data_IF_509118969967
#
_entry.id   IF_509118969967
#
_cell.length_a   1.000
_cell.length_b   1.000
_cell.length_c   1.000
_cell.angle_alpha   90.00
_cell.angle_beta   90.00
_cell.angle_gamma   90.00
#
_symmetry.space_group_name_H-M   'P 1'
#
loop_
_entity.id
_entity.type
_entity.pdbx_description
1 polymer ?
#
# COMPACT_ATOMS: atom_id res chain seq x y z
N UNK A 1 -17.70 -13.46 -28.98
CA UNK A 1 -18.51 -11.95 -27.97
C UNK A 1 -18.11 -11.43 -26.86
N UNK A 2 -17.37 -12.01 -25.99
CA UNK A 2 -17.43 -11.50 -24.94
C UNK A 2 -17.32 -10.15 -24.96
N UNK A 3 -18.52 -9.75 -23.82
CA UNK A 3 -18.80 -8.64 -23.82
C UNK A 3 -17.81 -8.23 -22.25
N UNK A 4 -16.46 -7.36 -22.37
CA UNK A 4 -15.60 -6.89 -21.38
C UNK A 4 -16.23 -6.04 -20.14
N UNK A 5 -17.07 -6.64 -19.41
CA UNK A 5 -17.56 -5.02 -18.45
C UNK A 5 -16.49 -4.11 -17.74
N UNK A 6 -16.52 -2.79 -18.13
CA UNK A 6 -15.50 -2.11 -17.63
C UNK A 6 -15.99 -1.95 -15.67
N UNK A 7 -15.79 -1.89 -15.13
CA UNK A 7 -16.37 -1.08 -14.10
C UNK A 7 -16.02 0.57 -13.74
N UNK A 8 -17.11 1.10 -13.58
CA UNK A 8 -17.02 2.70 -13.38
C UNK A 8 -15.90 3.61 -13.16
N UNK A 9 -15.91 4.12 -14.19
CA UNK A 9 -15.26 5.79 -14.56
C UNK A 9 -16.58 6.65 -14.23
N UNK A 10 -17.48 6.67 -13.14
CA UNK A 10 -18.18 7.72 -12.78
C UNK A 10 -19.06 8.65 -11.83
N UNK A 11 -17.87 9.00 -11.09
CA UNK A 11 -17.68 9.75 -9.85
C UNK A 11 -16.89 11.04 -10.00
N UNK A 12 -16.47 10.98 -11.00
CA UNK A 12 -15.55 12.54 -10.61
C UNK A 12 -14.96 13.21 -9.96
N UNK A 13 -13.96 12.33 -9.37
CA UNK A 13 -13.58 12.51 -7.96
C UNK A 13 -14.26 12.36 -6.89
N UNK A 14 -15.25 12.92 -6.39
CA UNK A 14 -15.95 13.27 -5.65
C UNK A 14 -16.20 12.32 -4.31
N UNK A 15 -16.20 11.11 -4.44
CA UNK A 15 -15.76 10.24 -3.07
C UNK A 15 -14.74 10.28 -3.19
N UNK A 16 -13.86 9.80 -2.24
CA UNK A 16 -12.60 9.83 -1.70
C UNK A 16 -12.55 8.59 -0.39
N UNK A 17 -11.69 7.17 -0.40
CA UNK A 17 -11.63 6.56 0.57
C UNK A 17 -10.18 6.61 1.42
N UNK A 18 -10.64 6.79 2.61
CA UNK A 18 -9.61 7.15 3.42
C UNK A 18 -9.42 5.91 4.63
N UNK A 19 -7.73 5.86 4.22
CA UNK A 19 -7.23 4.59 5.98
C UNK A 19 -7.09 4.83 7.04
N UNK A 20 -7.40 5.25 7.92
CA UNK A 20 -7.43 5.57 9.34
C UNK A 20 -6.60 4.33 9.84
N UNK A 21 -5.36 4.73 10.13
CA UNK A 21 -4.24 3.53 10.48
C UNK A 21 -4.53 3.48 11.74
N UNK A 22 -5.30 4.06 12.53
CA UNK A 22 -5.54 3.66 13.96
C UNK A 22 -6.59 2.36 14.14
N UNK A 23 -7.05 2.03 13.28
CA UNK A 23 -8.72 1.24 13.40
C UNK A 23 -8.03 0.63 12.42
N UNK A 24 -7.50 0.67 11.22
CA UNK A 24 -7.04 -0.45 10.00
C UNK A 24 -8.25 -0.35 9.48
N UNK A 25 -8.95 0.61 9.01
CA UNK A 25 -10.15 0.89 8.59
C UNK A 25 -10.12 1.90 7.12
N UNK A 26 -10.90 1.19 6.33
CA UNK A 26 -10.99 2.30 5.46
C UNK A 26 -12.49 2.98 5.34
N UNK A 27 -12.70 4.25 5.11
CA UNK A 27 -14.11 4.85 5.37
C UNK A 27 -14.12 5.90 3.81
N UNK A 28 -14.95 5.71 3.43
CA UNK A 28 -15.97 6.27 2.13
C UNK A 28 -16.63 8.25 2.74
N UNK A 29 -15.74 9.10 2.08
CA UNK A 29 -16.15 10.33 2.16
C UNK A 29 -16.80 10.46 1.15
N UNK A 30 -18.02 11.23 0.89
CA UNK A 30 -18.28 11.79 -0.45
C UNK A 30 -19.12 12.90 -0.28
N UNK A 31 -18.55 13.96 -1.39
CA UNK A 31 -19.26 15.29 -1.58
C UNK A 31 -20.42 15.16 -2.26
N UNK A 32 -21.34 16.18 -1.68
CA UNK A 32 -22.78 16.35 -2.99
C UNK A 32 -22.15 16.82 -4.08
N UNK A 33 -23.44 16.27 -4.95
CA UNK A 33 -22.80 17.23 -6.45
C UNK A 33 -23.26 18.68 -6.09
N UNK A 34 -22.11 19.54 -7.03
CA UNK A 34 -22.24 21.11 -7.55
C UNK A 34 -23.28 21.17 -8.17
N UNK A 35 -23.45 22.52 -8.81
CA UNK A 35 -24.74 22.29 -9.32
C UNK A 35 -23.60 22.38 -10.92
N UNK A 36 -22.61 23.36 -10.95
CA UNK A 36 -21.67 22.98 -11.85
C UNK A 36 -20.66 22.04 -11.21
N UNK A 37 -20.42 20.54 -12.63
CA UNK A 37 -19.31 19.81 -12.23
C UNK A 37 -18.55 20.24 -12.33
N UNK A 38 -17.33 19.83 -11.74
CA UNK A 38 -15.86 20.45 -11.95
C UNK A 38 -15.38 19.88 -13.81
N UNK A 39 -15.13 20.65 -14.16
CA UNK A 39 -14.62 20.88 -15.95
C UNK A 39 -13.48 20.41 -16.36
N UNK A 40 -12.36 20.53 -15.48
CA UNK A 40 -10.65 20.78 -15.59
C UNK A 40 -10.44 19.60 -14.68
N UNK A 41 -8.95 19.63 -14.76
CA UNK A 41 -8.17 18.64 -13.38
C UNK A 41 -8.22 19.33 -12.96
N UNK A 42 -7.55 20.91 -12.88
CA UNK A 42 -7.09 21.38 -11.73
C UNK A 42 -8.54 21.27 -10.71
N UNK A 43 -9.69 21.57 -11.37
CA UNK A 43 -11.14 22.19 -10.56
C UNK A 43 -11.40 20.52 -9.55
N UNK A 44 -10.70 19.38 -10.08
CA UNK A 44 -10.96 17.84 -9.49
C UNK A 44 -9.91 18.03 -8.41
N UNK A 45 -8.72 18.00 -8.61
CA UNK A 45 -7.41 18.00 -7.44
C UNK A 45 -8.07 19.27 -6.64
N UNK A 46 -8.38 20.31 -7.01
CA UNK A 46 -9.01 21.24 -5.98
C UNK A 46 -9.83 20.71 -4.47
N UNK A 47 -11.13 20.21 -5.73
CA UNK A 47 -11.97 19.26 -5.11
C UNK A 47 -11.26 18.22 -3.86
N UNK A 48 -10.53 17.50 -4.68
CA UNK A 48 -9.76 16.22 -4.24
C UNK A 48 -9.09 16.53 -3.14
N UNK A 49 -8.57 17.67 -2.69
CA UNK A 49 -7.41 18.33 -1.29
C UNK A 49 -8.70 18.84 -0.63
N UNK A 50 -9.92 19.73 -1.25
CA UNK A 50 -10.69 19.89 0.10
C UNK A 50 -11.72 19.09 0.59
N UNK A 51 -11.88 17.26 -0.04
CA UNK A 51 -12.07 16.52 0.43
C UNK A 51 -11.04 15.91 1.69
N UNK A 52 -9.67 16.36 1.70
CA UNK A 52 -8.82 15.25 2.46
C UNK A 52 -8.97 16.49 3.66
N UNK A 53 -9.34 18.12 3.58
CA UNK A 53 -8.96 18.95 4.64
C UNK A 53 -10.27 18.75 5.64
N UNK A 54 -11.23 18.21 5.01
CA UNK A 54 -12.70 18.29 5.35
C UNK A 54 -12.60 16.90 6.62
N UNK A 55 -11.90 16.16 5.89
CA UNK A 55 -11.98 14.92 6.36
C UNK A 55 -10.52 15.14 7.65
N UNK A 56 -9.63 16.02 7.77
CA UNK A 56 -8.87 15.59 9.18
C UNK A 56 -10.09 16.89 9.83
N UNK A 57 -10.83 17.56 9.91
CA UNK A 57 -11.68 18.46 10.72
C UNK A 57 -12.59 16.90 11.37
N UNK A 58 -12.68 16.16 10.95
CA UNK A 58 -13.68 14.52 11.11
C UNK A 58 -13.59 14.19 12.08
N UNK A 59 -12.35 13.73 11.87
CA UNK A 59 -11.27 12.43 12.36
C UNK A 59 -11.95 11.84 13.44
N UNK A 60 -11.24 12.87 14.37
CA UNK A 60 -11.74 12.44 16.00
C UNK A 60 -13.34 12.32 16.21
N UNK A 61 -14.00 12.85 15.61
CA UNK A 61 -15.37 12.02 15.59
C UNK A 61 -15.68 10.86 14.88
N UNK A 62 -15.12 10.64 14.15
CA UNK A 62 -15.11 9.50 13.52
C UNK A 62 -14.56 8.22 14.31
N UNK A 63 -13.38 8.76 14.91
CA UNK A 63 -12.83 7.82 15.55
C UNK A 63 -13.68 6.87 16.60
N UNK A 64 -14.57 8.04 17.88
CA UNK A 64 -15.62 7.73 18.15
C UNK A 64 -16.87 7.34 17.94
N UNK A 65 -17.13 7.14 16.81
CA UNK A 65 -18.28 6.34 15.95
C UNK A 65 -17.79 4.71 14.66
N UNK A 66 -17.51 3.51 15.66
CA UNK A 66 -16.60 2.72 15.19
C UNK A 66 -17.70 1.86 13.33
N UNK A 67 -19.14 2.22 14.23
CA UNK A 67 -20.26 1.53 13.07
C UNK A 67 -20.46 2.21 12.13
N UNK A 68 -19.84 3.74 11.93
CA UNK A 68 -20.11 4.09 10.44
C UNK A 68 -18.68 3.88 10.03
N UNK A 69 -19.05 3.64 8.09
CA UNK A 69 -18.47 3.23 7.26
C UNK A 69 -18.34 4.49 6.50
N UNK A 70 -19.16 5.16 6.03
CA UNK A 70 -19.33 6.45 5.24
C UNK A 70 -20.20 7.61 5.71
N UNK A 71 -19.39 8.88 5.45
CA UNK A 71 -19.93 9.86 4.99
C UNK A 71 -20.00 10.70 3.92
N UNK A 72 -20.91 11.86 4.49
CA UNK A 72 -21.66 12.49 2.86
C UNK A 72 -21.57 13.65 3.47
N UNK A 73 -21.17 14.58 3.14
CA UNK A 73 -20.40 16.49 3.23
C UNK A 73 -21.66 17.45 1.79
N UNK A 74 -21.85 17.98 2.05
CA UNK A 74 -22.58 19.39 1.45
C UNK A 74 -21.65 20.16 1.22
N UNK A 75 -21.50 21.31 0.15
CA UNK A 75 -20.70 22.34 -0.22
C UNK A 75 -20.22 22.97 1.19
N UNK A 76 -21.15 23.15 2.20
CA UNK A 76 -20.69 23.93 3.23
C UNK A 76 -19.67 23.33 4.36
N UNK A 77 -19.63 22.02 3.58
CA UNK A 77 -18.64 20.89 4.44
C UNK A 77 -19.57 20.43 5.19
N UNK A 78 -20.50 20.30 5.65
CA UNK A 78 -21.14 19.81 7.30
C UNK A 78 -21.25 18.61 6.61
N UNK A 79 -21.99 17.80 7.61
CA UNK A 79 -22.49 16.24 7.13
C UNK A 79 -23.41 16.25 7.45
N UNK A 80 -24.12 15.65 6.05
CA UNK A 80 -25.83 15.77 5.39
C UNK A 80 -26.21 14.37 5.99
N UNK A 81 -25.20 12.90 5.70
CA UNK A 81 -25.49 11.69 5.93
C UNK A 81 -24.67 10.71 6.17
N UNK A 82 -24.73 9.93 7.67
CA UNK A 82 -23.88 8.98 7.82
C UNK A 82 -24.40 7.72 7.45
N UNK A 83 -24.07 6.83 7.03
CA UNK A 83 -24.14 5.18 7.01
C UNK A 83 -23.06 4.19 7.49
N UNK A 84 -23.95 3.21 8.60
CA UNK A 84 -23.42 2.09 9.06
C UNK A 84 -23.84 0.91 8.67
N UNK A 85 -23.84 0.67 7.03
CA UNK A 85 -23.98 -0.19 6.18
C UNK A 85 -23.12 -1.09 6.50
N UNK A 86 -23.23 -2.19 6.64
CA UNK A 86 -21.67 -3.16 6.67
C UNK A 86 -21.51 -3.63 4.91
N UNK A 87 -22.32 -3.25 3.88
CA UNK A 87 -22.08 -3.88 2.91
C UNK A 87 -21.16 -2.22 2.18
N UNK A 88 -21.12 -1.15 3.05
CA UNK A 88 -20.50 0.26 2.40
C UNK A 88 -19.01 -0.30 2.91
N UNK A 89 -19.20 -1.18 4.05
CA UNK A 89 -17.29 -1.27 4.59
C UNK A 89 -16.35 -1.83 3.47
N UNK A 90 -15.22 -0.60 2.77
CA UNK A 90 -14.74 -1.05 2.06
C UNK A 90 -13.21 -1.67 2.64
N UNK A 91 -13.24 -1.91 4.18
CA UNK A 91 -11.89 -2.38 4.66
C UNK A 91 -11.88 -3.70 4.20
N UNK A 92 -10.07 -3.60 4.39
CA UNK A 92 -9.45 -4.84 3.42
C UNK A 92 -9.07 -5.36 4.22
N UNK A 93 -9.56 -6.50 4.85
CA UNK A 93 -9.10 -7.18 6.29
C UNK A 93 -7.61 -8.16 5.93
N UNK A 94 -6.43 -8.41 6.67
CA UNK A 94 -5.49 -8.96 6.33
C UNK A 94 -5.72 -10.60 6.59
N UNK A 95 -5.64 -11.35 5.51
CA UNK A 95 -5.20 -12.71 5.52
C UNK A 95 -4.58 -13.54 6.19
N UNK A 96 -4.44 -14.47 7.11
CA UNK A 96 -3.84 -14.69 7.87
C UNK A 96 -3.70 -16.95 7.64
N UNK A 97 -3.01 -16.86 6.76
CA UNK A 97 -2.71 -18.08 6.16
C UNK A 97 -2.19 -19.05 7.59
N UNK A 98 -2.60 -20.20 7.46
CA UNK A 98 -2.16 -21.39 8.50
C UNK A 98 -0.56 -21.83 8.00
N UNK A 99 0.38 -21.96 9.29
CA UNK A 99 1.77 -21.65 8.75
C UNK A 99 1.84 -23.31 8.23
N UNK A 100 0.86 -24.29 8.26
CA UNK A 100 1.17 -25.67 7.52
C UNK A 100 0.74 -25.70 5.81
N UNK A 101 0.39 -24.78 5.57
CA UNK A 101 0.50 -24.55 4.63
C UNK A 101 1.15 -23.48 3.05
N UNK A 102 2.83 -23.26 3.84
CA UNK A 102 3.42 -23.39 3.72
C UNK A 102 4.50 -24.23 3.49
N UNK A 103 5.21 -24.20 2.10
CA UNK A 103 6.73 -24.66 2.38
C UNK A 103 7.87 -24.41 3.93
N UNK A 104 8.31 -25.04 4.30
CA UNK A 104 9.17 -25.05 5.18
C UNK A 104 10.26 -24.11 5.46
N UNK A 105 9.87 -22.65 5.62
CA UNK A 105 10.71 -21.30 5.81
C UNK A 105 10.94 -20.97 7.31
N UNK A 106 11.75 -19.99 7.04
CA UNK A 106 12.24 -19.39 8.51
C UNK A 106 10.75 -18.14 8.91
N UNK A 107 10.34 -18.48 9.33
CA UNK A 107 8.77 -18.00 10.06
C UNK A 107 8.96 -17.32 11.63
N UNK A 108 8.40 -16.25 11.48
CA UNK A 108 8.26 -15.19 12.49
C UNK A 108 6.63 -15.21 13.40
N UNK A 109 6.14 -15.86 14.30
CA UNK A 109 4.59 -15.65 14.39
C UNK A 109 4.67 -14.11 14.78
N UNK A 110 3.52 -13.96 14.30
CA UNK A 110 2.74 -12.53 14.82
C UNK A 110 2.47 -12.05 16.18
N UNK A 111 2.01 -13.07 17.27
CA UNK A 111 2.53 -12.65 18.54
C UNK A 111 4.13 -12.73 19.30
N UNK A 112 5.28 -12.69 18.47
CA UNK A 112 6.33 -12.41 18.70
C UNK A 112 6.88 -11.02 18.48
N UNK A 113 5.80 -10.68 17.40
CA UNK A 113 6.11 -9.12 16.95
C UNK A 113 5.31 -8.17 17.81
N UNK A 114 6.20 -6.86 18.11
CA UNK A 114 5.35 -5.87 18.69
C UNK A 114 5.50 -4.28 17.54
N UNK A 115 4.11 -4.52 17.68
CA UNK A 115 3.74 -3.04 16.73
C UNK A 115 4.55 -1.40 17.67
N UNK A 116 5.26 -0.94 16.71
CA UNK A 116 5.18 0.63 16.99
C UNK A 116 5.09 1.12 16.39
N UNK A 117 4.58 1.29 15.13
CA UNK A 117 4.27 2.23 14.30
C UNK A 117 3.55 1.72 13.04
N UNK A 118 2.98 2.60 12.22
CA UNK A 118 2.19 2.07 11.18
C UNK A 118 2.78 3.18 9.84
N UNK A 119 3.08 2.96 8.65
CA UNK A 119 3.74 3.27 7.86
C UNK A 119 2.99 3.42 6.47
N UNK A 120 2.08 2.85 6.79
CA UNK A 120 1.03 2.42 5.44
C UNK A 120 -0.46 1.71 5.49
N UNK A 121 -1.42 1.62 4.54
CA UNK A 121 -2.57 1.05 4.79
C UNK A 121 -2.42 -0.21 5.52
N UNK A 122 -1.58 -1.32 4.73
CA UNK A 122 -1.11 -2.28 5.48
C UNK A 122 0.11 -2.72 5.78
N UNK A 123 0.62 -1.70 6.46
CA UNK A 123 2.19 -1.45 6.75
C UNK A 123 2.96 -1.55 8.40
N UNK A 124 2.91 -1.97 9.01
CA UNK A 124 3.24 -2.41 10.56
C UNK A 124 4.89 -2.14 10.47
N UNK A 125 5.53 -1.19 11.34
CA UNK A 125 7.04 -1.15 11.84
C UNK A 125 6.58 -1.72 13.34
N UNK A 126 7.12 -3.19 13.02
CA UNK A 126 7.35 -3.65 14.38
C UNK A 126 8.80 -4.15 14.84
N UNK A 127 8.71 -4.73 16.35
CA UNK A 127 10.11 -5.18 16.85
C UNK A 127 10.09 -6.50 16.81
N UNK A 128 11.02 -7.35 16.85
CA UNK A 128 11.08 -8.31 17.28
C UNK A 128 10.69 -8.77 19.24
N UNK A 129 9.81 -9.38 19.87
CA UNK A 129 9.98 -9.50 21.03
C UNK A 129 10.94 -10.68 21.45
N UNK A 130 11.09 -11.60 20.96
CA UNK A 130 12.00 -12.45 21.54
C UNK A 130 12.88 -13.09 20.65
N UNK A 131 13.82 -14.13 21.02
CA UNK A 131 15.34 -14.51 20.37
C UNK A 131 16.36 -13.51 19.85
N UNK A 132 17.33 -13.77 18.90
CA UNK A 132 18.08 -13.67 18.24
C UNK A 132 17.97 -11.61 18.02
N UNK A 133 16.64 -11.71 16.87
CA UNK A 133 16.28 -10.27 16.51
C UNK A 133 15.50 -9.73 17.58
N UNK A 134 15.88 -9.44 19.02
CA UNK A 134 15.21 -9.37 19.93
C UNK A 134 15.24 -7.29 19.86
N UNK A 135 14.45 -6.43 19.84
CA UNK A 135 14.77 -5.47 19.40
C UNK A 135 14.81 -4.81 17.94
N UNK A 136 15.13 -5.35 17.38
CA UNK A 136 15.30 -5.41 16.27
C UNK A 136 13.79 -4.65 15.37
N UNK A 137 13.97 -3.35 14.30
CA UNK A 137 12.95 -2.83 13.77
C UNK A 137 12.62 -3.47 12.63
N UNK A 138 11.70 -4.13 12.26
CA UNK A 138 11.51 -4.48 11.04
C UNK A 138 9.71 -3.93 10.24
N UNK A 139 9.67 -4.39 9.26
CA UNK A 139 8.26 -3.91 8.43
C UNK A 139 7.56 -4.94 8.52
N UNK A 140 6.05 -5.19 9.31
CA UNK A 140 5.33 -6.43 8.49
C UNK A 140 3.78 -5.86 8.12
N UNK A 141 4.17 -6.71 6.89
CA UNK A 141 2.83 -6.52 5.87
C UNK A 141 1.91 -7.52 6.28
N UNK A 142 0.87 -7.20 6.58
CA UNK A 142 -0.20 -8.71 6.03
C UNK A 142 -0.49 -8.61 4.48
N UNK A 143 -0.66 -10.05 4.37
CA UNK A 143 -1.28 -10.68 3.38
C UNK A 143 -2.77 -10.00 2.85
N UNK A 144 -2.99 -9.07 1.66
CA UNK A 144 -4.43 -9.00 1.06
C UNK A 144 -4.92 -9.70 0.48
N UNK A 145 -6.02 -9.87 0.29
CA UNK A 145 -6.08 -10.64 -0.95
C UNK A 145 -5.42 -12.21 -0.98
N UNK A 146 -5.63 -13.09 -2.02
CA UNK A 146 -4.92 -13.91 -2.60
C UNK A 146 -3.73 -14.06 -3.04
N UNK A 147 -3.14 -12.50 -3.86
CA UNK A 147 -1.69 -11.48 -4.23
C UNK A 147 -0.95 -12.39 -3.30
N UNK A 148 -0.48 -12.57 -1.96
CA UNK A 148 0.41 -13.19 -1.32
C UNK A 148 1.22 -14.42 -1.84
N UNK A 149 0.48 -15.12 -2.50
CA UNK A 149 1.08 -16.50 -2.90
C UNK A 149 1.88 -16.17 -4.27
N UNK A 150 1.69 -15.43 -5.18
CA UNK A 150 2.48 -14.94 -6.09
C UNK A 150 4.12 -14.35 -5.93
N UNK A 151 3.77 -13.37 -4.61
CA UNK A 151 4.73 -12.47 -4.11
C UNK A 151 5.16 -13.62 -3.60
N UNK A 152 5.12 -14.48 -2.63
CA UNK A 152 5.30 -15.06 -1.94
C UNK A 152 6.36 -16.34 -2.44
N UNK A 153 6.02 -16.56 -3.64
CA UNK A 153 6.29 -17.79 -4.50
C UNK A 153 7.55 -16.87 -5.53
N UNK A 154 7.22 -15.78 -6.06
CA UNK A 154 8.23 -14.79 -6.74
C UNK A 154 9.56 -15.14 -5.48
N UNK A 155 9.45 -14.68 -4.21
CA UNK A 155 10.07 -13.94 -2.96
C UNK A 155 10.85 -15.61 -2.34
N UNK A 156 10.44 -16.71 -2.31
CA UNK A 156 10.83 -17.97 -2.13
C UNK A 156 11.87 -18.38 -3.03
N UNK A 157 11.57 -17.95 -4.17
CA UNK A 157 12.48 -18.97 -4.92
C UNK A 157 13.61 -18.10 -6.30
N UNK A 158 13.40 -16.47 -6.25
CA UNK A 158 14.45 -15.42 -6.13
C UNK A 158 15.89 -15.62 -5.02
N UNK A 159 17.08 -15.94 -5.54
CA UNK A 159 18.01 -16.00 -4.80
C UNK A 159 18.25 -14.44 -4.10
N UNK A 160 19.32 -14.01 -3.20
CA UNK A 160 19.06 -12.89 -2.88
C UNK A 160 20.38 -12.13 -3.95
N UNK A 161 19.71 -10.39 -3.76
CA UNK A 161 19.79 -9.41 -4.68
C UNK A 161 19.88 -8.67 -4.19
N UNK A 162 20.79 -7.67 -4.12
CA UNK A 162 21.33 -6.13 -3.35
C UNK A 162 20.74 -5.00 -3.64
N UNK A 163 19.50 -5.06 -4.50
CA UNK A 163 18.76 -4.19 -5.31
C UNK A 163 17.29 -5.01 -5.23
N UNK A 164 17.01 -5.50 -4.75
CA UNK A 164 15.51 -6.46 -4.10
C UNK A 164 15.92 -6.85 -2.85
N UNK A 165 14.67 -6.14 -2.43
CA UNK A 165 14.59 -6.25 -0.84
C UNK A 165 13.13 -7.46 -0.14
N UNK A 166 13.67 -8.17 -0.21
CA UNK A 166 13.25 -9.72 0.26
C UNK A 166 12.51 -9.83 1.53
N UNK A 167 11.44 -10.85 2.04
CA UNK A 167 10.48 -10.62 3.20
C UNK A 167 11.71 -11.36 4.07
N UNK A 168 12.86 -11.78 4.07
CA UNK A 168 13.65 -11.63 5.08
C UNK A 168 14.49 -10.94 5.50
N UNK A 169 14.72 -9.98 4.51
CA UNK A 169 15.15 -8.74 4.90
C UNK A 169 14.46 -7.32 5.22
N UNK A 170 12.93 -7.70 6.03
CA UNK A 170 12.74 -6.84 6.03
C UNK A 170 12.71 -5.86 7.03
N UNK A 171 13.81 -5.12 6.90
CA UNK A 171 14.68 -4.11 7.68
C UNK A 171 13.58 -2.77 7.24
N UNK A 172 13.12 -1.69 8.17
CA UNK A 172 12.96 -0.79 8.30
C UNK A 172 13.78 0.03 8.04
N UNK A 173 13.78 0.59 5.93
CA UNK A 173 14.95 1.65 5.63
C UNK A 173 14.33 3.17 5.80
N UNK A 174 15.34 3.83 6.43
CA UNK A 174 14.82 4.51 7.14
C UNK A 174 14.90 6.23 6.01
N UNK A 175 15.37 6.13 4.89
CA UNK A 175 14.95 6.87 4.04
C UNK A 175 13.41 6.33 3.12
N UNK A 176 12.70 5.64 3.29
CA UNK A 176 11.28 4.85 2.41
C UNK A 176 11.72 5.01 1.22
N UNK A 177 10.78 5.21 0.48
CA UNK A 177 10.88 5.03 -0.97
C UNK A 177 10.49 6.24 -2.19
N UNK A 178 10.88 6.46 -3.13
CA UNK A 178 10.65 7.37 -3.61
C UNK A 178 9.69 9.15 -3.77
N UNK A 179 8.25 8.09 -3.26
CA UNK A 179 7.43 9.74 -3.40
C UNK A 179 7.07 9.98 -2.03
N UNK A 180 8.28 9.89 -1.12
CA UNK A 180 8.67 10.37 0.32
C UNK A 180 8.92 11.96 0.26
N UNK A 181 8.27 12.45 1.04
CA UNK A 181 8.35 13.89 0.97
C UNK A 181 9.78 14.30 1.48
N UNK A 182 10.27 13.75 1.52
CA UNK A 182 11.96 13.69 1.99
C UNK A 182 12.82 13.61 1.10
N UNK A 183 12.39 13.50 -0.43
CA UNK A 183 13.04 13.38 -1.53
C UNK A 183 12.38 14.59 -2.72
N UNK A 184 11.41 14.98 -2.29
CA UNK A 184 10.74 16.32 -3.12
C UNK A 184 12.04 17.53 -3.14
N UNK A 185 12.78 17.37 -2.56
CA UNK A 185 13.83 18.21 -2.78
C UNK A 185 15.42 17.92 -2.97
N UNK A 186 15.24 15.88 -3.25
CA UNK A 186 16.57 15.39 -3.47
C UNK A 186 16.28 15.14 -4.99
N UNK A 187 17.02 15.57 -5.83
CA UNK A 187 17.24 14.67 -7.52
C UNK A 187 17.24 13.70 -7.39
N UNK A 188 16.28 12.97 -8.62
CA UNK A 188 16.84 11.84 -8.77
C UNK A 188 17.39 11.23 -9.49
N UNK A 189 18.59 10.47 -9.17
CA UNK A 189 19.86 10.39 -9.54
C UNK A 189 19.95 8.96 -10.86
N UNK A 190 20.55 9.48 -11.91
CA UNK A 190 20.96 8.55 -13.07
C UNK A 190 21.21 7.43 -12.55
N UNK A 191 22.51 6.96 -11.33
CA UNK A 191 22.63 5.65 -11.36
C UNK A 191 21.56 4.85 -10.91
N UNK A 192 20.73 5.59 -10.24
CA UNK A 192 19.49 4.51 -9.89
C UNK A 192 18.47 4.03 -10.71
N UNK A 193 18.23 4.89 -11.95
CA UNK A 193 17.49 4.76 -13.11
C UNK A 193 18.56 3.45 -13.87
N UNK A 194 20.12 3.38 -13.82
CA UNK A 194 20.65 2.45 -14.08
C UNK A 194 20.71 1.40 -13.53
N UNK A 195 21.10 1.28 -12.10
CA UNK A 195 20.62 0.56 -11.22
C UNK A 195 19.00 -0.60 -11.09
N UNK A 196 17.88 0.30 -11.37
CA UNK A 196 16.35 -0.44 -11.49
C UNK A 196 16.37 -1.10 -12.47
N UNK A 197 17.12 -0.29 -13.83
CA UNK A 197 16.87 -1.06 -15.74
C UNK A 197 17.56 -2.54 -15.10
N UNK A 198 18.89 -2.53 -14.68
CA UNK A 198 19.87 -3.48 -14.34
C UNK A 198 19.04 -4.58 -13.55
N UNK A 199 18.28 -4.37 -11.92
CA UNK A 199 17.35 -5.19 -11.55
C UNK A 199 16.29 -6.00 -12.21
N UNK A 200 15.34 -4.96 -13.03
CA UNK A 200 14.57 -5.42 -14.30
C UNK A 200 14.96 -6.18 -14.98
N UNK A 201 16.09 -5.88 -15.58
CA UNK A 201 16.48 -7.20 -16.56
C UNK A 201 16.76 -8.18 -15.84
N UNK A 202 17.56 -8.45 -14.91
CA UNK A 202 17.94 -9.53 -14.20
C UNK A 202 17.07 -10.32 -13.86
N UNK A 203 15.57 -9.61 -13.47
CA UNK A 203 14.37 -10.43 -13.28
C UNK A 203 13.76 -10.90 -14.52
N UNK A 204 13.59 -10.46 -15.31
CA UNK A 204 13.16 -10.77 -16.88
C UNK A 204 14.09 -11.57 -17.77
N UNK A 205 15.03 -11.65 -18.00
CA UNK A 205 15.92 -12.29 -18.67
C UNK A 205 16.66 -13.81 -18.13
N UNK A 206 17.01 -13.37 -16.75
CA UNK A 206 17.17 -14.70 -16.04
C UNK A 206 16.37 -15.17 -14.98
N UNK A 207 15.49 -14.92 -14.57
CA UNK A 207 13.99 -15.83 -14.25
C UNK A 207 12.69 -15.96 -14.85
N UNK A 208 12.50 -15.12 -15.51
CA UNK A 208 11.30 -15.14 -16.78
C UNK A 208 9.87 -14.57 -16.12
N UNK A 209 10.38 -13.35 -14.75
CA UNK A 209 9.90 -12.98 -13.90
C UNK A 209 9.34 -11.58 -14.59
N UNK A 210 8.39 -10.86 -14.62
CA UNK A 210 7.67 -9.59 -14.34
C UNK A 210 6.99 -9.30 -13.58
N UNK A 211 7.86 -7.88 -12.67
CA UNK A 211 7.55 -7.29 -11.35
C UNK A 211 6.11 -6.57 -12.11
N UNK A 212 5.17 -6.35 -12.94
CA UNK A 212 4.00 -5.47 -12.85
C UNK A 212 3.96 -4.28 -12.71
N UNK A 213 4.43 -4.29 -11.34
CA UNK A 213 4.15 -2.70 -10.42
C UNK A 213 5.82 -1.53 -10.41
N UNK A 214 6.51 -2.02 -11.29
CA UNK A 214 7.44 -0.62 -11.48
C UNK A 214 7.40 0.82 -11.36
N UNK A 215 7.24 1.43 -10.30
CA UNK A 215 6.38 2.64 -9.34
C UNK A 215 7.49 3.24 -8.64
N UNK A 216 7.33 4.63 -8.17
CA UNK A 216 8.69 5.42 -7.29
C UNK A 216 7.62 4.70 -6.29
N UNK A 217 7.12 4.45 -5.73
CA UNK A 217 6.27 4.05 -4.36
C UNK A 217 7.13 2.17 -3.98
N UNK A 218 7.62 1.69 -5.04
CA UNK A 218 8.09 0.42 -4.96
C UNK A 218 9.33 0.79 -4.93
N UNK A 219 10.17 1.50 -5.16
CA UNK A 219 11.64 2.01 -5.11
C UNK A 219 12.18 2.42 -3.87
N UNK A 220 12.37 1.49 -3.05
CA UNK A 220 12.75 1.90 -1.74
C UNK A 220 14.49 2.71 -1.64
N UNK A 221 14.64 3.65 -0.95
CA UNK A 221 16.11 4.39 -1.03
C UNK A 221 17.15 3.36 0.19
N UNK A 222 17.91 2.72 -0.08
CA UNK A 222 18.69 1.99 0.44
C UNK A 222 19.87 2.80 1.02
N UNK A 223 20.61 2.92 2.07
CA UNK A 223 21.91 3.61 2.29
C UNK A 223 22.98 2.71 1.88
N UNK A 224 22.86 1.49 2.11
CA UNK A 224 24.58 0.67 1.40
C UNK A 224 23.85 0.17 -0.20
N UNK A 225 23.06 -0.13 -0.72
CA UNK A 225 23.15 -0.16 -2.15
C UNK A 225 22.74 0.90 -3.02
N UNK A 226 22.42 1.99 -2.67
CA UNK A 226 21.30 3.08 -3.37
C UNK A 226 19.91 2.76 -3.12
N UNK A 227 19.69 1.93 -4.22
CA UNK A 227 17.97 1.59 -4.14
C UNK A 227 17.65 -0.09 -4.04
N UNK A 228 16.87 -0.45 -4.11
CA UNK A 228 16.17 -1.49 -3.72
C UNK A 228 14.35 -1.34 -4.48
N UNK A 229 13.98 -2.54 -4.91
CA UNK A 229 12.79 -2.59 -5.32
C UNK A 229 12.32 -3.30 -4.49
N UNK A 230 10.62 -3.52 -4.05
CA UNK A 230 10.06 -4.11 -3.58
C UNK A 230 8.55 -3.86 -3.92
N UNK A 231 7.78 -5.18 -3.34
CA UNK A 231 6.15 -5.16 -3.80
C UNK A 231 6.03 -6.07 -4.84
N UNK A 232 6.41 -7.49 -4.87
CA UNK A 232 6.50 -8.37 -6.00
C UNK A 232 4.21 -8.58 -6.14
N UNK A 233 4.11 -8.24 -5.28
CA UNK A 233 2.39 -8.41 -5.12
C UNK A 233 1.39 -8.72 -6.32
N UNK A 234 1.61 -8.37 -7.53
CA UNK A 234 1.25 -8.58 -8.86
C UNK A 234 2.40 -8.92 -9.78
N UNK A 235 3.57 -9.44 -9.51
CA UNK A 235 4.54 -10.25 -10.07
C UNK A 235 4.54 -11.04 -10.60
N UNK A 236 4.93 -11.18 -12.15
CA UNK A 236 3.87 -12.89 -12.72
C UNK A 236 4.78 -13.37 -14.03
N UNK A 237 4.89 -14.69 -14.31
CA UNK A 237 6.46 -15.12 -15.22
C UNK A 237 5.64 -14.52 -16.71
N UNK A 238 6.85 -14.46 -17.45
CA UNK A 238 6.32 -13.55 -18.72
C UNK A 238 6.28 -14.79 -19.40
N UNK A 239 6.29 -16.17 -19.70
CA UNK A 239 6.30 -17.35 -20.16
C UNK A 239 5.69 -18.94 -19.22
N UNK A 240 4.67 -18.74 -18.73
CA UNK A 240 4.04 -19.17 -17.75
C UNK A 240 4.13 -21.11 -18.57
N UNK A 241 4.94 -22.45 -18.65
CA UNK A 241 4.75 -23.42 -18.88
C UNK A 241 3.71 -24.07 -18.25
#
# INVERSE_FOLDING_TARGET
>A
MATASTPAVQDGGRTKELFFRDQRRWFKVSLLPEEHPPETTQDIDALSQRGFDLLWRYVTQLERAPEVVAITLDQSTEIVSLSTDPQGDETISGVYPLLHEFPPVNTVLRSGLVELDRIGSSCDVVSHRDGPASGRTAVFKPALFNAPWTEMQVFLRLPPHPHILCASSARLLPNGDLTSPYHRARPFKLKWLRKLMQTVDHLNLRFGVTHQDVRARNCLIDPDTDIALIDFGLAAMINPR
#
